data_IF_663876561961
#
_entry.id   IF_663876561961
#
_cell.length_a   1.000
_cell.length_b   1.000
_cell.length_c   1.000
_cell.angle_alpha   90.00
_cell.angle_beta   90.00
_cell.angle_gamma   90.00
#
_symmetry.space_group_name_H-M   'P 1'
#
loop_
_entity.id
_entity.type
_entity.pdbx_description
1 polymer ?
#
# COMPACT_ATOMS: atom_id res chain seq x y z
N UNK A 1 -30.93 32.35 26.81
CA UNK A 1 -30.31 32.33 25.68
C UNK A 1 -28.47 31.69 25.90
N UNK A 2 -28.36 30.10 26.00
CA UNK A 2 -27.58 29.28 26.24
C UNK A 2 -26.39 28.96 24.84
N UNK A 3 -25.35 29.81 25.26
CA UNK A 3 -24.43 29.84 24.22
C UNK A 3 -23.58 28.51 24.56
N UNK A 4 -23.80 27.71 24.04
CA UNK A 4 -23.05 26.43 23.45
C UNK A 4 -21.76 26.62 22.89
N UNK A 5 -20.97 26.81 23.96
CA UNK A 5 -19.71 26.70 23.14
C UNK A 5 -19.22 25.52 22.96
N UNK A 6 -19.15 25.11 21.50
CA UNK A 6 -18.47 23.92 21.38
C UNK A 6 -16.84 24.38 21.44
N UNK A 7 -16.18 23.40 22.17
CA UNK A 7 -14.88 23.10 22.40
C UNK A 7 -14.83 22.43 21.42
N UNK A 8 -13.50 22.81 20.76
CA UNK A 8 -13.00 22.30 20.30
C UNK A 8 -11.78 20.98 20.73
N UNK A 9 -12.37 20.02 20.49
CA UNK A 9 -11.61 19.31 21.48
C UNK A 9 -9.78 19.53 20.62
N UNK A 10 -9.05 19.74 21.41
CA UNK A 10 -7.92 19.78 20.57
C UNK A 10 -7.56 18.35 21.49
N UNK A 11 -6.96 17.55 20.91
CA UNK A 11 -6.16 16.45 21.23
C UNK A 11 -5.19 16.36 22.09
N UNK A 12 -5.36 16.67 23.05
CA UNK A 12 -4.45 17.43 24.01
C UNK A 12 -4.30 16.01 25.45
N UNK A 13 -2.85 15.36 25.37
CA UNK A 13 -2.46 14.21 25.73
C UNK A 13 -2.34 15.35 27.55
N UNK A 14 -2.75 14.96 28.75
CA UNK A 14 -2.66 15.75 30.14
C UNK A 14 -2.18 14.48 31.12
N UNK A 15 -1.20 15.41 31.61
CA UNK A 15 -0.53 14.69 32.95
C UNK A 15 -0.72 15.74 34.24
N UNK A 16 -0.14 15.06 35.42
CA UNK A 16 0.51 15.87 36.60
C UNK A 16 1.65 15.53 37.30
N UNK A 17 2.52 16.82 37.35
CA UNK A 17 3.25 17.04 38.00
C UNK A 17 5.06 17.45 37.27
N UNK A 18 5.37 18.16 38.10
CA UNK A 18 6.55 19.56 37.57
C UNK A 18 7.68 19.08 36.74
N UNK A 19 8.24 19.98 35.75
CA UNK A 19 9.18 21.09 36.11
C UNK A 19 10.39 19.80 34.75
N UNK A 20 10.68 20.97 33.81
CA UNK A 20 11.95 20.72 33.51
C UNK A 20 11.90 21.59 32.12
N UNK A 21 12.40 22.61 31.99
CA UNK A 21 13.07 23.59 30.48
C UNK A 21 13.98 22.40 29.73
N UNK A 22 13.54 21.96 28.53
CA UNK A 22 14.26 21.83 27.44
C UNK A 22 15.23 22.01 26.64
N UNK A 23 16.49 22.07 27.04
CA UNK A 23 17.79 22.98 26.52
C UNK A 23 17.52 22.67 24.82
N UNK A 24 18.43 23.81 23.84
CA UNK A 24 18.48 23.08 22.82
C UNK A 24 19.76 22.38 22.26
N UNK A 25 20.42 22.03 23.14
CA UNK A 25 21.22 20.81 23.06
C UNK A 25 20.04 19.50 23.07
N UNK A 26 19.19 19.23 24.24
CA UNK A 26 18.27 18.01 24.04
C UNK A 26 17.71 17.94 22.55
N UNK A 27 17.39 19.23 22.45
CA UNK A 27 16.59 19.56 21.10
C UNK A 27 16.91 18.73 20.05
N UNK A 28 18.73 19.29 20.06
CA UNK A 28 19.38 18.42 18.97
C UNK A 28 19.91 16.91 19.36
N UNK A 29 20.02 16.17 20.24
CA UNK A 29 19.67 15.41 20.86
C UNK A 29 18.41 14.25 19.96
N UNK A 30 17.09 15.08 20.84
CA UNK A 30 16.11 14.52 19.74
C UNK A 30 15.84 14.37 18.36
N UNK A 31 16.30 15.01 17.53
CA UNK A 31 16.06 15.15 15.97
C UNK A 31 16.80 14.18 15.61
N UNK A 32 18.21 13.76 16.11
CA UNK A 32 18.97 13.19 15.58
C UNK A 32 18.26 11.17 16.00
N UNK A 33 17.77 11.36 16.95
CA UNK A 33 17.20 9.78 17.62
C UNK A 33 15.77 9.70 16.70
N UNK A 34 15.35 10.91 16.40
CA UNK A 34 13.53 10.72 15.26
C UNK A 34 14.11 9.97 14.05
N UNK A 35 15.54 10.71 13.36
CA UNK A 35 15.82 10.26 12.28
C UNK A 35 16.40 9.13 12.13
N UNK A 36 17.52 8.13 13.71
CA UNK A 36 17.33 7.38 13.49
C UNK A 36 16.81 6.12 13.64
N UNK A 37 15.50 6.63 14.37
CA UNK A 37 14.56 5.29 14.00
C UNK A 37 13.33 5.50 13.03
N UNK A 38 13.45 6.35 12.32
CA UNK A 38 12.97 6.58 10.86
C UNK A 38 13.48 5.80 9.92
N UNK A 39 14.89 5.87 9.59
CA UNK A 39 15.63 4.93 8.80
C UNK A 39 15.67 4.04 8.36
N UNK A 40 15.89 3.02 9.54
CA UNK A 40 15.42 1.19 9.31
C UNK A 40 14.30 1.13 8.55
N UNK A 41 13.26 1.58 8.99
CA UNK A 41 12.02 1.20 8.36
C UNK A 41 11.82 2.33 7.01
N UNK A 42 12.35 2.69 6.20
CA UNK A 42 11.95 3.22 5.23
C UNK A 42 12.75 1.80 3.92
N UNK A 43 12.40 0.73 3.82
CA UNK A 43 12.30 -0.85 2.77
C UNK A 43 12.07 0.22 1.34
N UNK A 44 11.29 0.50 1.03
CA UNK A 44 10.65 1.28 -0.54
C UNK A 44 11.41 1.72 -1.14
N UNK A 45 12.27 2.96 -0.29
CA UNK A 45 12.93 3.87 -1.26
C UNK A 45 13.97 3.41 -0.92
N UNK A 46 14.70 2.39 -0.64
CA UNK A 46 16.31 1.96 -0.95
C UNK A 46 16.44 2.13 -2.20
N UNK A 47 15.70 1.31 -2.88
CA UNK A 47 16.36 0.59 -4.08
C UNK A 47 15.69 1.57 -5.81
N UNK A 48 15.00 2.17 -4.97
CA UNK A 48 14.36 3.50 -5.90
C UNK A 48 15.86 4.86 -6.49
N UNK A 49 15.66 5.30 -7.50
CA UNK A 49 16.38 6.66 -7.87
C UNK A 49 16.23 7.70 -7.12
N UNK A 50 16.83 8.72 -6.42
CA UNK A 50 16.87 9.74 -6.11
C UNK A 50 17.56 10.91 -6.55
N UNK A 51 16.18 11.85 -6.70
CA UNK A 51 15.89 13.20 -7.70
C UNK A 51 15.77 14.45 -6.64
N UNK A 52 16.43 14.99 -5.63
CA UNK A 52 16.18 15.92 -4.78
C UNK A 52 15.90 17.41 -5.87
N UNK A 53 14.68 18.07 -5.38
CA UNK A 53 14.43 19.05 -6.14
C UNK A 53 15.21 20.01 -5.94
N UNK A 54 16.23 20.85 -6.26
CA UNK A 54 16.45 22.20 -5.55
C UNK A 54 15.92 23.04 -4.76
N UNK A 55 16.33 23.70 -4.15
CA UNK A 55 15.61 25.02 -3.78
C UNK A 55 15.33 25.91 -4.28
N UNK A 56 14.13 26.63 -4.56
CA UNK A 56 14.00 27.63 -5.51
C UNK A 56 13.45 26.95 -6.93
N UNK A 57 13.01 25.85 -7.03
CA UNK A 57 13.13 25.71 -8.36
C UNK A 57 11.36 24.99 -8.56
N UNK A 58 10.63 25.66 -7.80
CA UNK A 58 9.22 24.78 -7.49
C UNK A 58 8.95 23.77 -6.80
N UNK A 59 7.57 22.71 -7.07
CA UNK A 59 7.63 21.68 -6.27
C UNK A 59 6.85 20.73 -7.19
N UNK A 60 7.18 20.55 -8.57
CA UNK A 60 7.01 19.94 -9.90
C UNK A 60 8.29 19.52 -10.15
N UNK A 61 8.48 17.97 -10.31
CA UNK A 61 9.53 17.28 -11.08
C UNK A 61 8.94 16.86 -12.40
N UNK A 62 9.66 16.80 -13.62
CA UNK A 62 9.95 16.07 -14.91
C UNK A 62 10.86 15.16 -15.03
N UNK A 63 9.89 14.20 -15.08
CA UNK A 63 11.10 12.73 -15.96
C UNK A 63 11.12 12.91 -17.63
N UNK A 64 11.97 13.04 -18.37
CA UNK A 64 11.89 12.76 -19.57
C UNK A 64 12.10 11.38 -19.89
N UNK A 65 12.23 10.75 -21.19
CA UNK A 65 12.72 9.65 -21.20
C UNK A 65 12.04 9.38 -23.19
N UNK A 66 13.46 9.01 -23.67
CA UNK A 66 13.06 8.68 -24.93
C UNK A 66 12.87 7.14 -25.38
N UNK A 67 12.48 7.30 -26.31
CA UNK A 67 11.37 5.84 -26.74
C UNK A 67 12.71 4.76 -27.28
N UNK A 68 12.84 3.88 -27.50
CA UNK A 68 13.61 3.41 -28.58
C UNK A 68 13.60 3.41 -29.71
N UNK A 69 14.28 3.71 -30.30
CA UNK A 69 13.97 3.40 -32.15
C UNK A 69 13.67 2.35 -32.43
N UNK A 70 12.57 2.01 -33.22
CA UNK A 70 12.64 0.85 -34.29
C UNK A 70 14.01 0.16 -35.06
N UNK A 71 14.04 -1.45 -35.11
CA UNK A 71 15.18 -2.34 -35.66
C UNK A 71 15.43 -1.39 -37.02
N UNK A 72 16.74 -1.47 -37.62
CA UNK A 72 16.54 -1.03 -38.57
C UNK A 72 17.17 -1.83 -39.43
N UNK A 73 16.37 -2.72 -40.18
CA UNK A 73 16.37 -4.07 -40.55
C UNK A 73 16.42 -3.77 -41.81
N UNK A 74 16.14 -2.76 -42.70
CA UNK A 74 16.19 -2.79 -44.09
C UNK A 74 17.45 -2.78 -44.89
N UNK A 75 17.79 -3.26 -45.80
CA UNK A 75 19.65 -2.64 -46.19
C UNK A 75 19.38 -1.46 -47.06
N UNK A 76 20.29 -0.69 -46.82
CA UNK A 76 20.78 1.06 -47.63
C UNK A 76 20.80 0.55 -49.01
N UNK A 77 20.29 0.92 -49.92
CA UNK A 77 20.30 1.08 -51.71
C UNK A 77 21.39 2.17 -51.56
N UNK A 78 22.42 1.53 -52.36
CA UNK A 78 23.46 2.46 -52.76
C UNK A 78 23.10 3.79 -53.66
N UNK A 79 23.25 5.06 -53.47
CA UNK A 79 23.36 6.43 -53.65
C UNK A 79 21.66 6.77 -53.20
N UNK A 80 20.69 6.34 -52.65
CA UNK A 80 19.61 6.99 -52.32
C UNK A 80 20.37 6.56 -50.60
N UNK A 81 19.29 8.12 -50.24
CA UNK A 81 19.14 8.55 -49.15
C UNK A 81 18.27 8.00 -47.60
N UNK A 82 18.09 6.99 -47.23
CA UNK A 82 17.00 6.65 -46.13
C UNK A 82 16.43 7.63 -45.73
N UNK A 83 14.81 7.58 -45.69
CA UNK A 83 14.16 8.15 -44.78
C UNK A 83 14.59 8.53 -42.87
N UNK A 84 14.91 9.34 -42.28
CA UNK A 84 15.32 9.17 -40.99
C UNK A 84 14.18 9.55 -40.28
N UNK A 85 14.63 8.69 -39.09
CA UNK A 85 13.35 8.55 -37.66
C UNK A 85 13.37 9.69 -37.13
N UNK A 86 12.10 10.02 -36.46
CA UNK A 86 12.20 11.25 -35.56
C UNK A 86 12.24 10.44 -33.60
N UNK A 87 12.33 11.34 -33.09
CA UNK A 87 12.94 11.28 -31.94
C UNK A 87 11.60 11.79 -31.05
N UNK A 88 11.26 10.31 -30.25
CA UNK A 88 10.19 10.59 -29.16
C UNK A 88 10.55 10.82 -27.84
N UNK A 89 9.66 11.59 -27.66
CA UNK A 89 10.05 12.00 -25.72
C UNK A 89 8.66 12.12 -24.92
N UNK A 90 8.64 11.47 -24.55
CA UNK A 90 7.45 10.99 -23.34
C UNK A 90 8.15 11.97 -22.07
N UNK A 91 7.08 12.55 -21.34
CA UNK A 91 7.41 12.90 -19.73
C UNK A 91 6.44 12.67 -18.83
N UNK A 92 7.16 12.42 -17.49
CA UNK A 92 6.17 11.86 -16.31
C UNK A 92 6.42 13.03 -15.57
N UNK A 93 5.14 13.80 -15.19
CA UNK A 93 5.45 14.51 -13.99
C UNK A 93 4.76 14.23 -12.88
N UNK A 94 5.76 14.67 -11.76
CA UNK A 94 4.98 14.07 -10.36
C UNK A 94 5.51 15.65 -9.23
N UNK A 95 4.48 15.86 -8.47
CA UNK A 95 4.26 17.55 -7.64
C UNK A 95 4.87 16.63 -6.41
N UNK A 96 5.56 17.09 -5.50
CA UNK A 96 6.03 17.05 -4.33
C UNK A 96 4.94 17.60 -3.28
N UNK A 97 4.49 16.53 -2.20
CA UNK A 97 3.75 17.06 -1.55
C UNK A 97 4.42 16.89 0.27
N UNK A 98 3.90 17.66 1.17
CA UNK A 98 4.05 17.97 2.15
C UNK A 98 3.43 16.70 3.36
N UNK A 99 4.44 15.96 4.05
CA UNK A 99 3.60 15.20 4.99
C UNK A 99 4.11 15.35 6.35
N UNK A 100 2.82 15.11 7.42
CA UNK A 100 3.83 15.60 8.95
C UNK A 100 2.75 15.20 10.10
N UNK A 101 3.28 15.09 10.82
CA UNK A 101 1.67 14.94 12.31
C UNK A 101 2.51 15.25 13.49
N UNK A 102 1.69 16.08 14.52
CA UNK A 102 2.10 15.94 15.92
C UNK A 102 1.40 15.99 16.97
N UNK A 103 2.05 15.68 18.08
CA UNK A 103 1.36 15.64 19.62
C UNK A 103 1.66 16.82 20.30
N UNK A 104 0.49 17.17 20.79
CA UNK A 104 0.48 17.88 21.80
C UNK A 104 0.38 17.64 23.66
N UNK A 105 1.25 17.73 24.04
CA UNK A 105 0.81 17.51 25.49
C UNK A 105 1.15 18.85 26.31
N UNK A 106 0.11 18.77 27.35
CA UNK A 106 -0.11 20.00 28.62
C UNK A 106 1.26 20.42 29.42
N UNK A 107 1.32 21.33 29.65
CA UNK A 107 2.37 21.44 31.02
C UNK A 107 1.85 20.66 32.11
N UNK A 108 0.87 20.20 32.47
CA UNK A 108 0.46 19.43 33.75
C UNK A 108 0.72 17.82 33.14
N UNK A 109 0.58 18.05 32.53
CA UNK A 109 1.12 15.90 31.60
C UNK A 109 2.73 16.13 32.08
N UNK A 110 3.60 17.01 31.60
CA UNK A 110 5.06 17.38 31.61
C UNK A 110 5.53 17.13 33.14
N UNK A 111 4.06 17.64 33.70
CA UNK A 111 4.93 17.76 35.37
C UNK A 111 4.72 16.79 36.51
N UNK A 112 3.62 16.07 35.85
CA UNK A 112 2.89 14.56 36.58
C UNK A 112 3.52 13.68 36.19
N UNK A 113 3.97 13.32 35.26
CA UNK A 113 4.60 11.34 34.52
C UNK A 113 5.32 11.58 34.95
N UNK A 114 5.52 9.90 35.63
CA UNK A 114 6.65 9.51 35.78
C UNK A 114 7.55 8.77 34.62
N UNK A 115 7.20 9.02 33.63
CA UNK A 115 7.90 8.80 32.33
C UNK A 115 7.96 10.06 31.41
N UNK A 116 9.25 10.13 30.91
CA UNK A 116 9.46 11.19 29.59
C UNK A 116 8.40 10.96 28.87
N UNK A 117 7.34 11.83 28.87
CA UNK A 117 6.39 11.63 27.72
C UNK A 117 7.09 12.13 26.16
N UNK A 118 7.80 13.13 26.42
CA UNK A 118 8.72 13.54 24.92
C UNK A 118 9.66 13.14 24.21
N UNK A 119 9.90 11.87 25.19
CA UNK A 119 10.81 10.79 24.61
C UNK A 119 10.28 10.19 23.73
N UNK A 120 9.00 9.54 24.39
CA UNK A 120 7.94 8.34 23.96
C UNK A 120 7.19 9.19 22.74
N UNK A 121 6.81 10.34 22.97
CA UNK A 121 6.27 11.13 21.87
C UNK A 121 7.56 11.07 20.61
N UNK A 122 8.37 11.54 20.84
CA UNK A 122 9.35 11.07 19.49
C UNK A 122 9.71 9.86 19.40
N UNK A 123 9.49 8.79 20.07
CA UNK A 123 9.72 7.35 19.24
C UNK A 123 8.69 7.30 18.69
N UNK A 124 7.40 7.52 19.23
CA UNK A 124 6.32 7.64 18.36
C UNK A 124 5.60 8.01 16.74
N UNK A 125 6.64 8.77 17.32
CA UNK A 125 6.55 10.13 15.82
C UNK A 125 7.51 9.37 14.87
N UNK A 126 8.46 8.53 15.63
CA UNK A 126 9.63 8.89 14.48
C UNK A 126 9.18 7.26 13.87
N UNK A 127 8.46 6.64 14.49
CA UNK A 127 8.02 5.22 13.98
C UNK A 127 6.68 5.14 12.91
N UNK A 128 6.16 5.93 13.23
CA UNK A 128 5.04 7.24 12.52
C UNK A 128 5.72 7.27 10.84
N UNK A 129 7.00 8.72 11.36
CA UNK A 129 6.79 9.06 9.76
C UNK A 129 7.49 7.99 8.77
N UNK A 130 8.74 6.93 9.44
CA UNK A 130 9.11 5.83 8.58
C UNK A 130 8.25 5.17 8.01
N UNK A 131 7.35 4.72 8.62
CA UNK A 131 6.01 4.01 8.39
C UNK A 131 5.02 4.77 7.09
N UNK A 132 5.01 6.32 7.58
CA UNK A 132 3.96 6.82 6.51
C UNK A 132 4.39 6.94 4.96
N UNK A 133 6.23 7.67 5.50
CA UNK A 133 6.88 7.52 3.84
C UNK A 133 7.30 6.64 3.25
N UNK A 134 7.39 5.14 3.71
CA UNK A 134 7.03 3.98 3.52
C UNK A 134 5.72 3.55 2.59
N UNK A 135 5.05 3.94 3.44
CA UNK A 135 3.72 3.55 2.56
C UNK A 135 3.62 4.45 1.56
N UNK A 136 3.59 5.35 1.45
CA UNK A 136 3.91 6.57 0.43
C UNK A 136 4.04 5.76 -0.73
N UNK A 137 5.27 5.30 -0.70
CA UNK A 137 6.17 4.80 -1.90
C UNK A 137 5.91 3.92 -2.39
N UNK A 138 5.44 2.71 -1.39
CA UNK A 138 4.81 1.33 -1.40
C UNK A 138 3.34 1.76 -2.20
N UNK A 139 2.71 2.41 -2.23
CA UNK A 139 1.34 2.39 -2.82
C UNK A 139 1.37 2.87 -4.27
N UNK A 140 2.45 3.76 -4.43
CA UNK A 140 2.73 4.16 -5.77
C UNK A 140 3.53 2.83 -6.84
N UNK A 141 4.14 1.71 -6.06
CA UNK A 141 4.56 0.98 -6.28
C UNK A 141 3.84 -0.43 -6.38
N UNK A 142 2.96 -0.29 -5.76
CA UNK A 142 1.97 -1.43 -5.77
C UNK A 142 0.88 -1.03 -6.63
N UNK A 143 0.69 0.09 -7.12
CA UNK A 143 -0.72 0.91 -8.65
C UNK A 143 0.45 0.50 -9.88
N UNK A 144 1.21 0.00 -10.04
CA UNK A 144 1.91 -0.48 -11.58
C UNK A 144 0.97 -1.75 -12.25
N UNK A 145 0.67 -1.64 -13.02
CA UNK A 145 -0.32 -2.30 -14.44
C UNK A 145 1.23 -3.48 -14.68
N UNK A 146 2.03 -4.21 -14.67
CA UNK A 146 2.89 -4.80 -14.79
C UNK A 146 2.57 -6.48 -13.53
N UNK A 147 1.70 -6.90 -13.80
CA UNK A 147 1.22 -8.22 -12.67
C UNK A 147 1.53 -9.57 -13.31
N UNK A 148 1.96 -10.41 -11.85
CA UNK A 148 1.54 -11.77 -12.09
C UNK A 148 0.70 -12.00 -11.07
N UNK A 149 -0.21 -13.18 -11.18
CA UNK A 149 -0.61 -14.04 -10.48
C UNK A 149 -0.35 -15.21 -10.12
N UNK A 150 -0.46 -15.58 -9.04
CA UNK A 150 -0.18 -17.07 -8.33
C UNK A 150 -0.71 -17.65 -8.95
N UNK A 151 -0.51 -19.34 -9.75
CA UNK A 151 -1.02 -20.22 -10.24
C UNK A 151 -2.11 -20.90 -8.86
N UNK A 152 -3.42 -21.64 -9.20
CA UNK A 152 -4.02 -22.07 -8.42
C UNK A 152 -3.61 -23.57 -8.61
N UNK A 153 -3.28 -23.95 -7.24
CA UNK A 153 -3.13 -25.37 -7.01
C UNK A 153 -4.02 -26.30 -6.36
N UNK A 154 -5.38 -25.89 -6.63
CA UNK A 154 -6.50 -26.99 -6.19
C UNK A 154 -6.75 -27.94 -6.55
N UNK A 155 -7.01 -29.09 -5.71
CA UNK A 155 -7.67 -30.16 -5.84
C UNK A 155 -6.36 -31.18 -7.02
N UNK A 156 -4.84 -30.78 -6.59
CA UNK A 156 -3.64 -31.47 -7.65
C UNK A 156 -3.44 -30.95 -9.09
N UNK A 157 -4.36 -29.90 -9.75
CA UNK A 157 -4.52 -29.33 -10.78
C UNK A 157 -4.17 -28.25 -10.85
N UNK A 158 -2.86 -27.49 -11.57
CA UNK A 158 -2.49 -26.19 -11.61
C UNK A 158 -3.33 -25.59 -12.55
N UNK A 159 -3.79 -24.56 -12.48
CA UNK A 159 -4.75 -23.56 -12.93
C UNK A 159 -3.81 -22.39 -13.39
N UNK A 160 -3.69 -22.02 -14.21
CA UNK A 160 -3.87 -19.87 -14.31
C UNK A 160 -4.74 -19.03 -14.48
N UNK A 161 -4.40 -18.08 -13.09
CA UNK A 161 -5.10 -17.54 -12.56
C UNK A 161 -4.89 -15.77 -13.63
N UNK A 162 -5.85 -15.01 -13.99
CA UNK A 162 -5.56 -13.96 -14.56
C UNK A 162 -6.45 -12.51 -13.48
N UNK A 163 -6.84 -12.83 -12.78
CA UNK A 163 -7.00 -11.71 -11.90
C UNK A 163 -7.01 -11.97 -10.46
N UNK A 164 -6.82 -11.00 -10.16
CA UNK A 164 -6.81 -10.70 -7.97
C UNK A 164 -7.92 -11.78 -7.63
N UNK A 165 -8.93 -11.33 -8.05
CA UNK A 165 -10.45 -11.62 -7.83
C UNK A 165 -10.75 -12.93 -7.81
N UNK A 166 -10.26 -13.99 -8.17
CA UNK A 166 -9.60 -14.78 -8.76
C UNK A 166 -8.61 -15.65 -7.78
N UNK A 167 -7.50 -15.45 -6.93
CA UNK A 167 -6.47 -16.08 -6.38
C UNK A 167 -7.49 -16.38 -5.14
N UNK A 168 -7.62 -17.85 -4.96
CA UNK A 168 -7.81 -18.62 -3.70
C UNK A 168 -6.67 -19.02 -2.36
N UNK A 169 -6.66 -19.44 -1.81
CA UNK A 169 -6.20 -20.33 -0.82
C UNK A 169 -5.34 -20.93 -1.10
N UNK A 170 -5.62 -21.69 -2.52
CA UNK A 170 -4.43 -21.99 -2.98
C UNK A 170 -2.70 -21.88 -3.87
N UNK A 171 -3.69 -20.31 -4.14
CA UNK A 171 -2.38 -19.20 -5.13
C UNK A 171 -1.42 -18.55 -3.91
N UNK A 172 -0.21 -19.68 -3.52
CA UNK A 172 0.84 -19.49 -2.98
C UNK A 172 2.05 -19.08 -3.69
N UNK A 173 2.62 -18.33 -3.14
CA UNK A 173 3.91 -17.90 -3.37
C UNK A 173 4.86 -18.69 -3.50
N UNK A 174 5.37 -19.74 -4.62
CA UNK A 174 6.66 -20.34 -5.03
C UNK A 174 7.69 -20.12 -5.88
N UNK A 175 8.77 -20.95 -5.94
CA UNK A 175 9.42 -20.64 -6.72
C UNK A 175 9.33 -20.23 -8.23
N UNK A 176 8.22 -21.08 -8.58
CA UNK A 176 7.98 -20.93 -10.01
C UNK A 176 8.01 -19.55 -10.76
N UNK A 177 6.48 -19.08 -9.45
CA UNK A 177 6.35 -17.49 -9.48
C UNK A 177 7.41 -16.78 -9.65
N UNK A 178 8.62 -17.13 -8.86
CA UNK A 178 9.84 -16.15 -8.91
C UNK A 178 10.27 -16.04 -10.22
N UNK A 179 10.51 -17.54 -10.69
CA UNK A 179 11.08 -17.51 -11.98
C UNK A 179 10.56 -16.66 -13.02
N UNK A 180 9.42 -17.32 -13.09
CA UNK A 180 8.77 -16.41 -14.22
C UNK A 180 8.90 -14.57 -13.83
N UNK A 181 8.77 -13.82 -12.82
CA UNK A 181 8.85 -12.87 -12.65
C UNK A 181 10.32 -12.47 -13.25
N UNK A 182 11.33 -12.99 -13.11
CA UNK A 182 12.53 -12.67 -12.88
C UNK A 182 13.06 -12.71 -14.36
N UNK A 183 12.04 -14.00 -15.27
CA UNK A 183 12.12 -14.22 -16.98
C UNK A 183 11.07 -12.73 -17.44
N UNK A 184 10.29 -12.50 -16.83
CA UNK A 184 9.93 -11.00 -17.88
C UNK A 184 10.67 -9.86 -17.37
N UNK A 185 11.24 -9.86 -16.22
CA UNK A 185 12.35 -8.68 -15.73
C UNK A 185 13.66 -8.33 -17.20
N UNK A 186 13.79 -9.71 -17.50
CA UNK A 186 14.77 -10.03 -18.41
C UNK A 186 14.79 -9.94 -19.52
N UNK A 187 13.20 -10.21 -19.52
CA UNK A 187 12.91 -10.34 -21.71
C UNK A 187 12.34 -8.58 -21.80
N UNK A 188 12.16 -7.96 -20.95
CA UNK A 188 11.70 -6.29 -20.43
C UNK A 188 13.60 -5.71 -20.89
N UNK A 189 14.48 -6.49 -20.83
CA UNK A 189 16.01 -6.01 -20.70
C UNK A 189 15.80 -5.14 -19.30
N UNK A 190 15.22 -5.19 -18.54
CA UNK A 190 15.84 -4.36 -17.20
C UNK A 190 17.07 -5.03 -16.71
N UNK A 191 17.60 -4.04 -16.14
CA UNK A 191 18.96 -4.46 -15.52
C UNK A 191 18.56 -4.70 -14.28
N UNK A 192 19.55 -5.40 -13.63
CA UNK A 192 19.56 -5.45 -12.16
C UNK A 192 20.20 -4.56 -11.17
N UNK A 193 19.52 -4.39 -9.85
CA UNK A 193 19.94 -3.61 -9.20
C UNK A 193 21.19 -3.75 -8.69
N UNK A 194 22.46 -3.61 -8.37
CA UNK A 194 23.65 -4.19 -8.39
C UNK A 194 23.95 -5.52 -9.20
N UNK A 195 24.04 -6.63 -8.40
CA UNK A 195 24.29 -8.11 -8.40
C UNK A 195 22.39 -8.88 -9.12
N UNK A 196 21.97 -8.42 -8.70
CA UNK A 196 20.35 -8.94 -8.33
C UNK A 196 19.06 -7.82 -8.65
N UNK A 197 18.08 -8.85 -8.93
CA UNK A 197 16.83 -7.99 -8.71
C UNK A 197 16.19 -8.22 -7.50
N UNK A 198 15.84 -7.35 -7.18
CA UNK A 198 15.12 -7.15 -5.39
C UNK A 198 13.47 -7.30 -5.31
N UNK A 199 13.23 -8.32 -4.52
CA UNK A 199 11.95 -8.59 -4.58
C UNK A 199 11.51 -8.10 -2.97
N UNK A 200 10.68 -6.81 -2.75
CA UNK A 200 10.13 -6.90 -1.04
C UNK A 200 8.96 -7.95 -0.92
N UNK A 201 8.99 -8.50 -0.18
CA UNK A 201 8.20 -9.46 0.52
C UNK A 201 7.64 -9.32 1.63
N UNK A 202 6.37 -9.42 1.89
CA UNK A 202 5.58 -9.67 3.26
C UNK A 202 6.34 -10.92 4.01
N UNK A 203 5.97 -11.15 5.15
CA UNK A 203 7.15 -12.00 6.10
C UNK A 203 6.09 -13.50 6.20
N UNK A 204 4.79 -13.29 5.71
CA UNK A 204 3.93 -14.33 5.93
C UNK A 204 4.04 -14.92 4.67
N UNK A 205 4.35 -14.36 3.25
CA UNK A 205 4.27 -14.59 1.86
C UNK A 205 5.84 -15.74 1.45
N UNK A 206 6.90 -15.01 2.66
CA UNK A 206 8.18 -15.47 2.90
C UNK A 206 8.41 -17.35 2.99
N UNK A 207 6.96 -16.96 4.51
CA UNK A 207 7.02 -18.41 4.83
C UNK A 207 6.78 -19.27 4.22
N UNK A 208 5.43 -19.27 3.07
CA UNK A 208 5.12 -19.74 2.31
C UNK A 208 6.43 -20.61 1.03
N UNK A 209 6.91 -19.31 0.76
CA UNK A 209 8.18 -19.26 -0.02
C UNK A 209 9.18 -20.08 0.25
N UNK A 210 9.78 -19.93 1.55
CA UNK A 210 10.70 -21.06 2.38
C UNK A 210 10.70 -22.33 2.17
N UNK A 211 8.91 -22.72 2.22
CA UNK A 211 8.53 -24.14 2.27
C UNK A 211 8.20 -25.00 0.95
N UNK A 212 8.90 -23.78 -0.52
CA UNK A 212 8.06 -24.71 -1.44
C UNK A 212 9.34 -25.68 -2.19
N UNK A 213 9.32 -26.46 -2.68
CA UNK A 213 10.11 -27.50 -2.65
C UNK A 213 11.30 -27.31 -3.80
N UNK A 214 11.14 -25.86 -5.15
CA UNK A 214 11.95 -25.35 -5.18
C UNK A 214 13.23 -24.55 -4.62
N UNK A 215 12.52 -23.97 -3.81
CA UNK A 215 13.60 -23.06 -3.16
C UNK A 215 14.33 -23.97 -1.49
N UNK A 216 13.95 -25.25 -1.13
CA UNK A 216 14.46 -26.13 -0.52
C UNK A 216 15.08 -26.75 -1.69
N UNK A 217 14.98 -27.00 -2.88
CA UNK A 217 16.58 -27.94 -3.80
C UNK A 217 17.29 -26.96 -4.54
N UNK A 218 17.08 -25.74 -4.38
CA UNK A 218 17.98 -24.77 -5.09
C UNK A 218 18.91 -24.54 -3.58
N UNK A 219 18.80 -24.59 -1.90
CA UNK A 219 19.53 -24.25 -1.15
C UNK A 219 20.13 -25.55 -0.33
N UNK A 220 19.84 -26.76 -0.77
CA UNK A 220 20.18 -27.78 -0.59
C UNK A 220 22.26 -27.90 -1.05
N UNK A 221 22.17 -27.00 -1.78
CA UNK A 221 23.51 -26.59 -2.39
C UNK A 221 24.08 -25.68 -2.25
N UNK A 222 23.61 -24.91 -1.37
CA UNK A 222 24.31 -23.77 -0.65
C UNK A 222 24.50 -23.72 0.75
N UNK A 223 25.94 -22.68 1.34
CA UNK A 223 26.11 -23.15 2.70
C UNK A 223 25.19 -23.22 3.96
N UNK A 224 25.25 -24.16 4.87
CA UNK A 224 24.60 -24.43 5.59
C UNK A 224 24.13 -23.00 6.38
N UNK A 225 25.36 -22.19 6.63
CA UNK A 225 25.34 -20.98 7.29
C UNK A 225 24.15 -19.72 7.44
N UNK A 226 23.62 -20.01 6.02
CA UNK A 226 22.79 -18.99 5.18
C UNK A 226 21.40 -19.65 6.03
N UNK A 227 21.18 -20.73 6.12
CA UNK A 227 19.88 -21.57 6.30
C UNK A 227 19.65 -21.41 8.30
N UNK A 228 20.30 -21.05 8.85
CA UNK A 228 20.65 -21.06 10.27
C UNK A 228 20.51 -19.13 10.24
N UNK A 229 21.15 -18.32 9.72
CA UNK A 229 20.74 -16.96 10.13
C UNK A 229 19.21 -16.23 9.63
N UNK A 230 18.53 -16.98 9.21
CA UNK A 230 17.14 -16.64 8.52
C UNK A 230 16.80 -15.61 7.52
N UNK A 231 18.32 -15.75 6.90
CA UNK A 231 18.45 -14.76 5.63
C UNK A 231 17.62 -15.75 4.31
N UNK A 232 16.65 -14.86 3.83
CA UNK A 232 15.58 -15.25 2.52
C UNK A 232 16.77 -15.51 1.13
N UNK A 233 17.81 -15.59 1.36
CA UNK A 233 19.11 -15.66 0.53
C UNK A 233 18.72 -15.23 -1.10
N UNK A 234 19.14 -15.56 -2.32
CA UNK A 234 18.48 -15.42 -3.37
C UNK A 234 18.07 -16.62 -4.58
N UNK A 235 17.52 -16.44 -5.23
CA UNK A 235 16.56 -17.56 -6.35
C UNK A 235 16.35 -16.52 -7.96
N UNK A 236 16.67 -17.58 -8.03
CA UNK A 236 16.83 -16.92 -9.86
C UNK A 236 17.51 -15.91 -10.08
N UNK A 237 18.20 -15.29 -9.06
CA UNK A 237 18.96 -14.09 -9.13
C UNK A 237 18.24 -12.92 -9.06
N UNK A 238 17.01 -13.09 -8.25
CA UNK A 238 16.08 -12.43 -7.14
C UNK A 238 16.71 -11.64 -5.89
N UNK A 239 16.79 -11.14 -5.07
CA UNK A 239 17.43 -11.07 -3.79
C UNK A 239 15.94 -10.68 -3.09
N UNK A 240 15.57 -11.10 -1.92
CA UNK A 240 14.52 -10.84 -0.95
C UNK A 240 14.91 -10.03 0.20
N UNK A 241 13.58 -9.22 0.24
CA UNK A 241 14.06 -8.20 1.45
C UNK A 241 12.35 -8.07 2.01
N UNK A 242 12.71 -8.59 3.27
CA UNK A 242 11.26 -8.59 3.99
C UNK A 242 10.75 -7.39 4.83
N UNK A 243 9.46 -6.67 4.52
CA UNK A 243 9.03 -5.69 5.44
C UNK A 243 7.43 -5.82 5.64
N UNK A 244 7.31 -5.39 6.93
CA UNK A 244 5.74 -5.54 7.21
C UNK A 244 4.98 -5.17 6.55
N UNK A 245 5.93 -4.07 6.18
CA UNK A 245 4.65 -2.91 5.34
C UNK A 245 4.25 -3.30 4.43
N UNK A 246 5.01 -4.61 3.39
CA UNK A 246 4.52 -5.01 2.19
C UNK A 246 3.24 -4.77 1.84
N UNK A 247 2.78 -4.49 0.39
CA UNK A 247 1.06 -4.08 0.31
C UNK A 247 0.23 -5.59 0.29
N UNK A 248 -1.02 -5.37 1.22
CA UNK A 248 -2.14 -6.56 1.41
C UNK A 248 -3.26 -5.97 1.05
N UNK A 249 -3.65 -6.36 -0.03
CA UNK A 249 -4.57 -6.17 -1.08
C UNK A 249 -5.61 -6.91 0.48
N UNK A 250 -7.15 -5.85 0.70
CA UNK A 250 -8.38 -6.68 0.83
C UNK A 250 -9.35 -5.73 0.93
N UNK A 251 -10.49 -6.08 0.32
CA UNK A 251 -11.22 -5.08 1.07
C UNK A 251 -12.04 -4.62 2.43
N UNK A 252 -12.31 -3.39 2.43
CA UNK A 252 -12.85 -3.01 3.12
C UNK A 252 -14.08 -3.68 4.35
N UNK A 253 -14.60 -3.14 5.43
CA UNK A 253 -15.45 -4.16 5.70
C UNK A 253 -16.92 -3.56 5.05
N UNK A 254 -17.91 -4.78 4.87
CA UNK A 254 -19.41 -4.30 3.90
C UNK A 254 -19.47 -3.09 5.25
N UNK A 255 -20.00 -3.90 6.12
CA UNK A 255 -20.88 -2.96 7.65
C UNK A 255 -19.74 -2.80 8.69
N UNK A 256 -20.36 -1.64 9.62
CA UNK A 256 -19.17 -1.81 11.15
C UNK A 256 -18.73 -3.04 11.76
N UNK A 257 -20.29 -3.98 11.27
CA UNK A 257 -19.48 -5.24 12.60
C UNK A 257 -19.56 -6.51 11.22
N UNK A 258 -19.76 -6.56 10.28
CA UNK A 258 -19.34 -7.12 9.05
C UNK A 258 -18.43 -7.04 8.18
N UNK A 259 -17.79 -7.52 7.92
CA UNK A 259 -16.42 -8.13 6.43
C UNK A 259 -17.32 -8.29 5.24
N UNK A 260 -18.39 -9.31 5.06
CA UNK A 260 -19.01 -10.46 4.30
C UNK A 260 -20.53 -9.89 4.74
N UNK A 261 -21.46 -10.19 3.33
CA UNK A 261 -22.68 -9.95 3.80
C UNK A 261 -23.79 -11.35 3.26
N UNK A 262 -24.40 -12.05 3.70
CA UNK A 262 -24.83 -13.58 3.36
C UNK A 262 -26.12 -13.09 2.72
N UNK A 263 -26.36 -13.58 1.63
CA UNK A 263 -27.76 -13.94 0.78
C UNK A 263 -28.39 -14.42 1.44
N UNK A 264 -29.37 -13.95 1.61
CA UNK A 264 -30.90 -14.31 2.00
C UNK A 264 -31.69 -15.08 0.84
N UNK A 265 -32.16 -14.24 -0.27
CA UNK A 265 -32.77 -14.14 -1.09
C UNK A 265 -31.99 -13.28 -2.34
N UNK A 266 -32.31 -13.59 -3.52
CA UNK A 266 -32.01 -12.63 -5.10
C UNK A 266 -33.42 -12.67 -6.11
N UNK A 267 -33.35 -11.79 -6.33
CA UNK A 267 -34.48 -11.04 -7.55
C UNK A 267 -33.88 -9.89 -8.33
N UNK A 268 -34.15 -10.91 -9.93
CA UNK A 268 -33.29 -10.15 -11.16
C UNK A 268 -34.20 -9.63 -11.62
N UNK A 269 -35.66 -9.13 -11.36
CA UNK A 269 -36.70 -8.36 -11.84
C UNK A 269 -37.41 -7.50 -10.21
N UNK A 270 -36.78 -7.15 -9.80
CA UNK A 270 -36.91 -6.30 -8.35
C UNK A 270 -37.90 -4.96 -9.08
N UNK A 271 -39.14 -4.94 -8.66
CA UNK A 271 -39.91 -3.32 -8.54
C UNK A 271 -40.20 -2.71 -7.71
N UNK A 272 -38.90 -2.48 -6.93
CA UNK A 272 -38.94 -1.85 -6.01
C UNK A 272 -38.70 -0.07 -6.25
N UNK A 273 -39.71 0.15 -5.27
CA UNK A 273 -40.16 2.07 -5.72
C UNK A 273 -38.70 2.78 -5.30
N UNK A 274 -38.13 2.82 -4.16
CA UNK A 274 -37.74 3.68 -3.52
C UNK A 274 -36.36 2.51 -2.99
N UNK A 275 -34.99 3.64 -2.38
CA UNK A 275 -33.36 2.97 -1.74
C UNK A 275 -33.45 4.24 -0.43
N UNK A 276 -33.18 3.38 0.85
CA UNK A 276 -32.44 4.60 1.80
C UNK A 276 -31.17 5.41 0.87
N UNK A 277 -30.85 4.66 0.48
CA UNK A 277 -29.55 5.13 -0.12
C UNK A 277 -29.28 5.21 -1.89
N UNK A 278 -28.65 5.70 -2.69
CA UNK A 278 -28.58 5.36 -4.32
C UNK A 278 -29.89 5.31 -4.92
N UNK A 279 -29.44 4.38 -5.87
CA UNK A 279 -30.91 4.33 -7.21
C UNK A 279 -30.94 2.71 -6.67
N UNK A 280 -32.53 2.87 -7.09
CA UNK A 280 -33.54 1.28 -7.30
C UNK A 280 -32.75 0.69 -8.07
N UNK A 281 -32.70 -0.85 -8.63
CA UNK A 281 -32.37 -1.75 -9.81
C UNK A 281 -33.47 -3.01 -9.68
N UNK A 282 -33.38 -3.40 -10.91
CA UNK A 282 -34.30 -4.73 -10.87
C UNK A 282 -33.95 -5.83 -10.65
N UNK A 283 -31.94 -5.79 -10.82
CA UNK A 283 -31.18 -6.62 -9.84
C UNK A 283 -30.92 -6.44 -7.80
N UNK A 284 -31.99 -7.33 -7.73
CA UNK A 284 -31.56 -6.75 -5.80
C UNK A 284 -31.25 -8.41 -5.13
N UNK A 285 -30.19 -7.97 -4.16
CA UNK A 285 -30.26 -8.98 -3.35
C UNK A 285 -30.79 -8.77 -1.76
N UNK A 286 -31.11 -9.61 -1.20
CA UNK A 286 -31.26 -9.32 0.12
C UNK A 286 -30.69 -10.17 1.30
N UNK A 287 -30.08 -9.58 1.99
CA UNK A 287 -28.84 -10.10 2.68
C UNK A 287 -29.71 -10.09 4.39
N UNK A 288 -28.78 -10.68 4.61
CA UNK A 288 -28.93 -11.55 6.17
C UNK A 288 -29.06 -10.63 7.58
N UNK A 289 -27.80 -9.93 7.68
CA UNK A 289 -27.32 -8.94 7.86
C UNK A 289 -28.11 -7.53 8.44
N UNK A 290 -27.82 -7.34 9.69
CA UNK A 290 -28.49 -5.62 9.80
C UNK A 290 -27.65 -5.07 8.38
N UNK A 291 -28.21 -3.34 7.88
CA UNK A 291 -27.81 -2.42 7.75
C UNK A 291 -27.83 -1.56 7.96
N UNK A 292 -27.14 -0.89 9.18
CA UNK A 292 -26.81 0.44 9.48
C UNK A 292 -27.26 1.95 8.43
N UNK A 293 -27.35 2.71 8.96
CA UNK A 293 -27.56 3.74 8.11
C UNK A 293 -26.05 4.08 7.52
N UNK A 294 -25.51 4.42 8.30
CA UNK A 294 -23.95 4.94 7.77
C UNK A 294 -23.21 3.93 7.33
N UNK A 295 -23.24 2.47 7.57
CA UNK A 295 -22.91 1.50 6.76
C UNK A 295 -23.38 1.52 5.05
N UNK A 296 -24.63 1.79 4.95
CA UNK A 296 -25.52 1.62 3.90
C UNK A 296 -25.03 2.95 3.03
N UNK A 297 -24.97 3.95 3.34
CA UNK A 297 -24.53 5.13 2.81
C UNK A 297 -22.85 4.76 1.97
N UNK A 298 -22.26 3.94 2.23
CA UNK A 298 -20.91 4.10 2.29
C UNK A 298 -21.07 2.78 1.06
N UNK A 299 -22.15 1.95 1.13
CA UNK A 299 -22.09 0.88 0.11
C UNK A 299 -22.45 0.79 -1.08
N UNK A 300 -23.11 2.32 -1.12
CA UNK A 300 -23.42 3.03 -2.44
C UNK A 300 -22.09 3.53 -3.74
N UNK A 301 -22.35 2.63 -4.49
CA UNK A 301 -21.03 2.82 -5.79
C UNK A 301 -19.92 1.85 -5.69
N UNK A 302 -20.14 1.22 -4.68
CA UNK A 302 -19.06 0.13 -4.06
C UNK A 302 -18.83 -1.55 -5.14
N UNK A 303 -18.23 -1.62 -5.42
CA UNK A 303 -17.83 -2.86 -5.80
C UNK A 303 -17.53 -3.99 -4.55
N UNK A 304 -18.21 -4.94 -5.09
CA UNK A 304 -18.65 -6.34 -3.86
C UNK A 304 -18.09 -7.43 -5.06
N UNK A 305 -17.80 -8.64 -4.44
CA UNK A 305 -17.37 -9.73 -4.69
C UNK A 305 -18.68 -10.91 -4.58
N UNK A 306 -19.63 -11.47 -5.56
CA UNK A 306 -20.32 -12.16 -5.58
C UNK A 306 -19.76 -13.38 -6.33
N UNK A 307 -19.99 -14.54 -5.56
CA UNK A 307 -18.96 -16.10 -6.65
C UNK A 307 -18.07 -15.66 -7.03
N UNK A 308 -16.87 -14.40 -6.58
CA UNK A 308 -15.72 -14.31 -7.18
C UNK A 308 -16.31 -13.18 -8.63
N UNK A 309 -17.26 -12.91 -8.99
CA UNK A 309 -17.73 -11.82 -9.90
C UNK A 309 -18.08 -10.46 -8.99
N UNK A 310 -17.14 -9.53 -9.79
CA UNK A 310 -17.50 -7.96 -9.55
C UNK A 310 -18.77 -7.71 -9.68
N UNK A 311 -19.46 -7.02 -9.36
CA UNK A 311 -20.79 -6.05 -8.91
C UNK A 311 -20.28 -5.03 -8.50
N UNK A 312 -20.97 -3.98 -9.08
CA UNK A 312 -21.30 -2.88 -7.87
C UNK A 312 -22.43 -2.59 -7.78
N UNK A 313 -22.58 -2.05 -6.36
CA UNK A 313 -23.88 -1.59 -5.56
C UNK A 313 -24.12 0.05 -5.81
N UNK A 314 -25.82 -0.30 -6.60
CA UNK A 314 -26.04 0.60 -6.71
C UNK A 314 -27.05 1.81 -5.94
N UNK A 315 -27.68 0.84 -5.14
CA UNK A 315 -28.40 1.32 -3.83
C UNK A 315 -28.54 0.40 -2.64
N UNK A 316 -29.15 0.83 -1.76
CA UNK A 316 -29.25 0.05 -0.58
C UNK A 316 -30.87 0.61 0.35
N UNK A 317 -31.54 -0.50 0.72
CA UNK A 317 -32.50 -0.38 1.74
C UNK A 317 -32.22 -0.83 2.49
N UNK A 318 -32.38 -0.28 4.03
CA UNK A 318 -31.79 -0.69 4.99
C UNK A 318 -32.79 -1.37 6.17
N UNK A 319 -34.17 -0.81 5.82
CA UNK A 319 -35.22 -1.65 6.45
C UNK A 319 -35.70 -3.23 5.77
N UNK A 320 -35.25 -3.57 4.58
CA UNK A 320 -35.74 -4.37 3.90
C UNK A 320 -34.76 -5.43 3.77
N UNK A 321 -33.23 -4.57 4.25
CA UNK A 321 -31.51 -5.08 3.79
C UNK A 321 -31.47 -5.58 2.58
N UNK A 322 -31.61 -4.80 1.58
CA UNK A 322 -31.57 -5.12 0.41
C UNK A 322 -30.57 -3.93 -0.32
N UNK A 323 -30.26 -4.91 -1.31
CA UNK A 323 -28.55 -4.41 -2.12
C UNK A 323 -29.21 -4.33 -3.77
N UNK A 324 -29.18 -3.39 -3.74
CA UNK A 324 -29.28 -3.12 -5.43
C UNK A 324 -28.21 -3.11 -6.29
N UNK A 325 -27.93 -4.16 -7.59
CA UNK A 325 -26.51 -4.19 -8.13
C UNK A 325 -27.17 -3.17 -8.98
N UNK A 326 -26.22 -2.87 -9.63
CA UNK A 326 -25.62 -1.91 -11.08
C UNK A 326 -26.34 -2.97 -12.35
N UNK A 327 -25.85 -4.38 -12.03
CA UNK A 327 -26.10 -4.94 -13.19
C UNK A 327 -26.07 -6.52 -13.24
N UNK A 328 -26.96 -6.96 -13.56
CA UNK A 328 -27.15 -8.68 -13.35
C UNK A 328 -25.79 -9.41 -13.40
N UNK A 329 -25.74 -9.97 -11.75
CA UNK A 329 -24.42 -11.12 -11.96
C UNK A 329 -24.29 -12.33 -12.54
N UNK A 330 -23.49 -12.73 -13.63
CA UNK A 330 -22.95 -13.32 -14.42
C UNK A 330 -23.98 -15.02 -13.96
N UNK A 331 -23.78 -15.11 -12.69
CA UNK A 331 -24.46 -16.13 -11.84
C UNK A 331 -25.18 -15.34 -10.86
N UNK A 332 -26.63 -16.16 -11.08
CA UNK A 332 -27.43 -15.26 -9.79
C UNK A 332 -27.02 -15.96 -8.53
N UNK A 333 -26.97 -15.15 -7.38
CA UNK A 333 -27.15 -15.42 -6.54
C UNK A 333 -28.03 -16.28 -5.77
N UNK A 334 -27.52 -17.33 -5.02
CA UNK A 334 -28.10 -18.54 -4.40
C UNK A 334 -28.69 -17.84 -2.86
N UNK A 335 -29.38 -18.33 -1.92
CA UNK A 335 -29.12 -18.59 -0.77
C UNK A 335 -28.39 -19.21 0.52
N UNK A 336 -27.85 -18.14 1.20
CA UNK A 336 -26.64 -18.65 1.68
C UNK A 336 -24.73 -18.22 0.84
N UNK A 337 -24.72 -17.66 -0.03
CA UNK A 337 -23.92 -17.20 -1.00
C UNK A 337 -23.19 -16.33 -0.41
N UNK A 338 -21.88 -16.12 -0.06
CA UNK A 338 -21.66 -14.62 0.70
C UNK A 338 -21.01 -13.44 -0.41
N UNK A 339 -21.29 -12.31 0.09
CA UNK A 339 -21.54 -10.97 -0.53
C UNK A 339 -19.60 -10.80 -0.26
N UNK A 340 -18.52 -9.97 -0.43
CA UNK A 340 -17.27 -9.97 -0.02
C UNK A 340 -17.19 -8.96 -0.48
N UNK A 341 -15.94 -7.56 0.05
CA UNK A 341 -15.33 -6.63 -0.56
C UNK A 341 -14.63 -6.96 -1.31
N UNK A 342 -14.83 -5.75 -2.90
CA UNK A 342 -13.83 -6.17 -3.77
C UNK A 342 -12.62 -5.58 -2.87
N UNK A 343 -11.46 -6.04 -3.86
CA UNK A 343 -9.98 -5.89 -3.58
C UNK A 343 -8.97 -6.91 -3.04
N UNK A 344 -9.86 -7.68 -2.41
CA UNK A 344 -8.91 -8.92 -1.52
C UNK A 344 -8.89 -10.30 -3.02
N UNK A 345 -8.80 -11.34 -2.60
CA UNK A 345 -9.10 -12.46 -3.64
C UNK A 345 -10.51 -13.35 -3.38
N UNK A 346 -10.66 -14.48 -3.90
CA UNK A 346 -11.97 -15.39 -3.87
C UNK A 346 -11.98 -15.10 -2.65
N UNK A 347 -13.42 -15.21 -2.14
CA UNK A 347 -13.86 -15.50 -0.91
C UNK A 347 -13.44 -13.96 0.01
N UNK A 348 -13.15 -13.40 -0.13
CA UNK A 348 -12.53 -12.39 0.44
C UNK A 348 -11.20 -12.72 1.18
N UNK A 349 -10.59 -13.96 0.97
CA UNK A 349 -8.84 -13.46 1.25
C UNK A 349 -8.34 -12.23 0.92
N UNK A 350 -6.85 -11.97 1.89
CA UNK A 350 -6.13 -11.04 1.88
C UNK A 350 -5.21 -11.98 0.79
N UNK A 351 -5.15 -10.74 -0.66
CA UNK A 351 -3.65 -11.20 -1.52
C UNK A 351 -2.66 -10.20 -1.14
N UNK A 352 -1.22 -10.64 -1.45
CA UNK A 352 -0.24 -10.30 -0.90
C UNK A 352 0.76 -9.74 -2.15
N UNK A 353 1.28 -8.40 -2.15
CA UNK A 353 1.93 -7.84 -3.22
C UNK A 353 3.31 -8.37 -2.83
N UNK A 354 3.92 -9.16 -3.35
CA UNK A 354 5.66 -9.13 -3.91
C UNK A 354 5.83 -8.25 -4.88
N UNK A 355 6.97 -7.69 -4.75
CA UNK A 355 7.55 -6.28 -5.76
C UNK A 355 8.93 -6.56 -6.39
N UNK A 356 9.38 -7.23 -7.36
CA UNK A 356 10.32 -7.47 -8.01
C UNK A 356 10.31 -6.08 -8.89
N UNK A 357 11.57 -5.92 -8.24
CA UNK A 357 12.21 -4.33 -8.99
C UNK A 357 14.04 -4.77 -9.48
N UNK A 358 13.94 -3.99 -11.00
CA UNK A 358 14.87 -4.04 -11.76
C UNK A 358 15.34 -2.29 -11.28
N UNK A 359 16.65 -1.65 -11.56
CA UNK A 359 17.21 -0.95 -11.52
C UNK A 359 16.61 0.47 -12.57
N UNK A 360 16.27 1.47 -12.38
CA UNK A 360 15.82 2.65 -12.52
C UNK A 360 13.94 2.61 -13.14
N UNK A 361 13.47 1.38 -11.87
CA UNK A 361 12.07 1.10 -12.03
C UNK A 361 11.50 2.49 -11.64
N UNK A 362 11.59 3.19 -10.56
CA UNK A 362 11.15 4.12 -10.23
C UNK A 362 12.08 5.70 -9.54
N UNK A 363 11.64 6.43 -9.28
CA UNK A 363 12.00 7.41 -8.64
C UNK A 363 11.75 7.92 -7.56
N UNK A 364 12.38 8.32 -6.30
CA UNK A 364 11.67 9.42 -4.73
C UNK A 364 12.74 10.30 -4.85
N UNK A 365 11.49 11.29 -4.45
CA UNK A 365 11.98 12.86 -4.51
C UNK A 365 11.31 13.85 -3.34
N UNK A 366 12.30 14.35 -3.00
CA UNK A 366 11.66 15.32 -2.22
C UNK A 366 12.45 16.79 -2.21
N UNK A 367 11.95 17.91 -1.78
CA UNK A 367 12.87 19.03 -2.04
C UNK A 367 14.03 19.00 -1.25
N UNK A 368 14.70 19.56 -1.52
CA UNK A 368 16.46 20.44 -0.81
C UNK A 368 16.18 21.15 0.37
N UNK A 369 16.47 20.51 1.79
CA UNK A 369 16.18 20.85 2.66
C UNK A 369 14.61 20.47 2.90
N UNK A 370 13.96 19.69 2.56
CA UNK A 370 12.87 19.26 2.80
C UNK A 370 12.36 18.15 3.23
N UNK A 371 13.91 17.44 3.51
CA UNK A 371 13.97 15.82 3.99
C UNK A 371 12.75 15.71 5.79
N UNK A 372 13.07 14.64 6.25
CA UNK A 372 12.30 14.50 7.52
C UNK A 372 12.76 15.79 8.86
N UNK A 373 12.51 16.66 8.84
CA UNK A 373 12.54 17.22 9.97
C UNK A 373 11.62 17.49 11.37
N UNK A 374 12.58 16.89 12.24
CA UNK A 374 11.67 16.94 13.62
C UNK A 374 11.53 18.63 14.25
N UNK A 375 10.72 18.80 14.94
CA UNK A 375 9.98 20.15 15.09
C UNK A 375 9.75 19.86 16.91
N UNK A 376 10.23 20.40 17.61
CA UNK A 376 9.89 20.86 19.23
C UNK A 376 9.52 21.91 19.52
N UNK A 377 8.18 22.28 19.62
CA UNK A 377 8.03 23.04 20.85
C UNK A 377 8.05 23.32 22.11
N UNK A 378 8.65 24.16 22.65
CA UNK A 378 8.70 24.22 24.10
C UNK A 378 7.47 25.03 24.48
N UNK A 379 7.00 25.22 25.77
CA UNK A 379 5.85 25.57 26.75
C UNK A 379 5.83 26.99 26.12
N UNK A 380 5.19 27.64 25.82
CA UNK A 380 4.75 29.35 25.58
C UNK A 380 5.28 29.49 23.83
N UNK A 381 5.79 28.72 23.25
CA UNK A 381 5.66 28.77 21.94
C UNK A 381 4.48 29.24 21.26
N UNK A 382 4.15 30.17 20.33
CA UNK A 382 3.07 30.16 19.83
C UNK A 382 1.97 31.08 20.65
N UNK A 383 0.58 31.43 20.46
CA UNK A 383 -0.56 31.59 20.42
C UNK A 383 -0.63 31.09 22.24
N UNK A 384 -0.24 30.32 23.14
CA UNK A 384 -0.02 30.21 24.31
C UNK A 384 0.19 31.37 25.58
N UNK A 385 -0.40 32.25 25.88
CA UNK A 385 -0.49 33.19 26.56
C UNK A 385 -0.08 32.71 28.15
N UNK A 386 -0.64 31.60 28.56
CA UNK A 386 -0.28 31.11 29.65
C UNK A 386 0.74 29.55 30.04
N UNK A 387 1.51 29.84 28.87
CA UNK A 387 2.89 28.86 28.69
C UNK A 387 2.39 27.16 28.98
N UNK A 388 0.96 26.83 28.87
CA UNK A 388 0.15 25.54 28.95
C UNK A 388 0.35 24.22 27.89
N UNK A 389 1.33 24.48 26.99
CA UNK A 389 1.34 23.24 25.69
C UNK A 389 2.73 23.68 25.20
N UNK A 390 3.13 22.04 25.14
CA UNK A 390 4.37 22.16 24.52
C UNK A 390 4.21 20.96 23.32
N UNK A 391 4.63 20.76 22.35
CA UNK A 391 4.48 19.98 21.14
C UNK A 391 5.58 19.52 20.75
N UNK A 392 5.47 18.05 20.32
CA UNK A 392 6.94 17.30 19.18
C UNK A 392 6.09 17.30 17.89
N UNK A 393 6.30 16.95 16.80
CA UNK A 393 5.82 16.69 15.46
C UNK A 393 7.36 16.70 14.64
N UNK A 394 6.70 16.19 13.51
CA UNK A 394 7.83 16.09 12.31
C UNK A 394 6.92 16.33 11.08
N UNK A 395 7.92 16.88 9.66
CA UNK A 395 7.06 17.10 8.75
C UNK A 395 8.31 16.69 7.57
N UNK A 396 8.01 16.19 6.81
CA UNK A 396 8.57 15.37 5.42
C UNK A 396 8.14 15.95 4.27
N UNK A 397 8.56 16.58 3.06
CA UNK A 397 8.40 16.19 1.97
C UNK A 397 8.62 15.35 0.83
N UNK A 398 7.56 14.26 0.45
CA UNK A 398 7.98 13.03 -0.55
C UNK A 398 7.00 13.18 -1.59
N UNK A 399 7.14 12.70 -2.69
CA UNK A 399 6.63 11.83 -3.75
C UNK A 399 7.33 10.69 -4.60
N UNK A 400 6.64 9.87 -4.76
CA UNK A 400 7.13 8.72 -5.63
C UNK A 400 6.48 8.56 -6.95
N UNK A 401 7.58 8.22 -8.03
CA UNK A 401 6.80 8.16 -9.10
C UNK A 401 7.35 6.53 -10.35
N UNK A 402 6.61 5.45 -10.58
CA UNK A 402 7.14 4.94 -11.52
C UNK A 402 7.86 5.51 -12.96
N UNK A 403 9.16 5.33 -13.23
CA UNK A 403 9.54 5.62 -13.91
C UNK A 403 9.68 5.03 -15.57
N UNK A 404 9.53 3.87 -15.24
CA UNK A 404 10.00 2.58 -16.48
C UNK A 404 8.86 1.30 -15.73
N UNK A 405 7.65 1.47 -16.59
CA UNK A 405 6.64 -0.07 -15.52
C UNK A 405 7.08 -1.50 -16.10
N UNK A 406 7.75 -1.37 -17.21
CA UNK A 406 8.43 -2.96 -17.43
C UNK A 406 9.11 -3.42 -16.66
N UNK A 407 10.19 -2.20 -15.75
CA UNK A 407 11.05 -2.65 -15.21
C UNK A 407 10.80 -3.20 -13.54
N UNK A 408 9.61 -3.25 -13.36
CA UNK A 408 9.20 -3.52 -12.40
C UNK A 408 7.95 -4.73 -12.86
N UNK A 409 7.77 -5.76 -11.62
CA UNK A 409 6.93 -6.53 -11.51
C UNK A 409 6.01 -7.30 -10.13
N UNK A 410 4.86 -6.62 -10.47
CA UNK A 410 3.96 -7.22 -9.01
C UNK A 410 3.49 -8.64 -9.07
N UNK A 411 4.18 -9.44 -7.81
CA UNK A 411 3.52 -10.92 -8.14
C UNK A 411 2.14 -10.41 -6.81
N UNK A 412 1.07 -11.09 -7.21
CA UNK A 412 0.40 -11.49 -6.47
C UNK A 412 0.17 -12.92 -6.14
N UNK A 413 0.14 -13.11 -5.01
CA UNK A 413 -0.05 -14.27 -4.06
C UNK A 413 -1.30 -13.85 -2.64
N UNK A 414 -2.12 -15.54 -2.59
CA UNK A 414 -2.40 -15.52 -1.27
C UNK A 414 -1.30 -15.70 -0.21
N UNK A 415 -1.94 -16.10 1.27
CA UNK A 415 -0.39 -16.78 2.06
C UNK A 415 -1.10 -17.66 2.87
N UNK A 416 -0.78 -19.27 3.12
CA UNK A 416 -1.36 -19.89 4.20
C UNK A 416 -1.36 -19.81 5.38
N UNK A 417 -0.39 -18.59 5.71
CA UNK A 417 -0.19 -18.51 7.20
C UNK A 417 -1.15 -17.58 7.45
N UNK A 418 -1.29 -16.64 6.80
CA UNK A 418 -2.39 -15.13 7.33
C UNK A 418 -3.79 -15.17 6.12
N UNK A 419 -4.53 -16.03 6.06
CA UNK A 419 -5.21 -15.77 4.81
C UNK A 419 -6.83 -14.27 4.82
N UNK A 420 -6.69 -14.03 6.10
CA UNK A 420 -7.49 -12.67 6.47
C UNK A 420 -6.95 -12.16 6.35
N UNK A 421 -5.56 -11.68 6.65
CA UNK A 421 -4.49 -10.62 7.08
C UNK A 421 -5.26 -9.41 6.87
N UNK A 422 -5.14 -8.22 7.32
CA UNK A 422 -5.77 -6.65 7.43
C UNK A 422 -5.60 -6.17 6.02
N UNK A 423 -5.79 -5.42 5.43
CA UNK A 423 -5.41 -4.34 4.70
C UNK A 423 -4.21 -3.30 5.50
N UNK A 424 -3.22 -3.32 4.29
CA UNK A 424 -2.26 -2.12 5.34
C UNK A 424 -2.09 -1.20 3.99
#
# INVERSE_FOLDING_TARGET
MRMLLQLFATNTTESKLAGNDLSAEMKTYYEKRLIDLAEPKLVHDQFGDKYPIPAGNGRTIEFRKYDSLAKATTPIVEGVTPTGNDLNVSSVQETVMQYGDWIQMSDLLEMSAVDNNVLQATRLLGAQAGRTLDSITRDVLAGGTNVIYAPSHANGTTAAVTSRSAIDESCKLDGDLIFRAAAQLKGMNAEPIDEAYVAIIHPYVAYDLMRSQEWIDAHKYASPENLYAGEIGKLAGVRFVESTEAKIFRGANLTAGAYSLTVASYNGSASESSATHGEVSAYMAVVKEALDDASAAKLVGREVLIKGQKAAIKGVETSGKKLFLAAAPSSAPAANDVIYPSGGGANGISVFATIVLGAHAYAVTELENGGLEHIVKQLGYGDDPLNQRSSVGWKATKCARRLVEPYMVRSESASSYAPNAAAN
#
